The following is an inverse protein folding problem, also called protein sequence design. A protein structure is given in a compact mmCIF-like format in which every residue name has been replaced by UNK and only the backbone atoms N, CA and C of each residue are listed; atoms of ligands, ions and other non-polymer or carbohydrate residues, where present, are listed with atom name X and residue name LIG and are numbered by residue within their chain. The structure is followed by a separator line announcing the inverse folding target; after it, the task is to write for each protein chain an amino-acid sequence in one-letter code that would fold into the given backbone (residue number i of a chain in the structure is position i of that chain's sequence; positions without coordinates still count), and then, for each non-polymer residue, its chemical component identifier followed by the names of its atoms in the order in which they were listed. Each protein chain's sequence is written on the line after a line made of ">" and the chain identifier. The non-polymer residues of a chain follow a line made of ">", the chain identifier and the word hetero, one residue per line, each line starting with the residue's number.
data_IF_125816231722
#
_entry.id   IF_125816231722
#
_cell.length_a   1.000
_cell.length_b   1.000
_cell.length_c   1.000
_cell.angle_alpha   90.00
_cell.angle_beta   90.00
_cell.angle_gamma   90.00
#
_symmetry.space_group_name_H-M   'P 1'
#
loop_
_entity.id
_entity.type
_entity.pdbx_description
1 polymer ?
#
# COMPACT_ATOMS: atom_id res chain seq x y z
N UNK A 1 62.10 41.29 21.94
CA UNK A 1 60.57 41.19 22.45
C UNK A 1 59.72 40.00 21.18
N UNK A 2 59.78 38.69 21.35
CA UNK A 2 59.79 37.94 20.50
C UNK A 2 58.27 37.59 21.25
N UNK A 3 57.01 37.69 20.94
CA UNK A 3 55.58 37.46 20.72
C UNK A 3 55.24 36.04 21.44
N UNK A 4 54.28 35.99 22.65
CA UNK A 4 53.91 35.09 22.81
C UNK A 4 52.52 34.68 22.35
N UNK A 5 52.60 34.67 21.33
CA UNK A 5 50.89 34.69 20.44
C UNK A 5 50.28 33.17 20.61
N UNK A 6 51.11 31.80 20.18
CA UNK A 6 50.53 30.67 19.96
C UNK A 6 49.71 29.94 20.55
N UNK A 7 48.92 30.29 21.52
CA UNK A 7 48.00 29.64 22.88
C UNK A 7 46.90 30.23 22.75
N UNK A 8 46.19 30.70 22.43
CA UNK A 8 44.98 31.40 22.65
C UNK A 8 44.15 30.65 21.67
N UNK A 9 44.64 30.66 20.35
CA UNK A 9 42.96 30.41 19.02
C UNK A 9 43.11 28.70 18.75
N UNK A 10 43.78 27.92 19.15
CA UNK A 10 43.61 26.73 19.35
C UNK A 10 42.32 25.73 20.80
N UNK A 11 42.29 26.90 21.77
CA UNK A 11 41.29 26.54 22.86
C UNK A 11 40.30 26.86 22.62
N UNK A 12 40.17 28.44 21.82
CA UNK A 12 38.76 28.52 20.80
C UNK A 12 38.15 27.89 20.29
N UNK A 13 39.02 27.15 19.17
CA UNK A 13 38.09 26.24 18.38
C UNK A 13 37.76 25.01 18.67
N UNK A 14 38.01 24.32 19.78
CA UNK A 14 37.94 23.33 20.52
C UNK A 14 36.33 23.64 21.33
N UNK A 15 36.02 24.35 21.52
CA UNK A 15 34.91 25.34 22.45
C UNK A 15 33.91 25.05 21.23
N UNK A 16 34.39 25.91 19.98
CA UNK A 16 33.30 26.12 19.45
C UNK A 16 32.60 25.06 19.00
N UNK A 17 33.65 23.51 18.52
CA UNK A 17 33.45 22.60 18.25
C UNK A 17 32.01 21.96 19.23
N UNK A 18 32.14 21.85 20.53
CA UNK A 18 31.65 21.26 21.29
C UNK A 18 30.35 22.00 21.65
N UNK A 19 30.19 22.92 21.05
CA UNK A 19 28.85 23.77 21.15
C UNK A 19 27.99 23.45 19.94
N UNK A 20 28.26 23.16 18.75
CA UNK A 20 27.79 22.92 17.90
C UNK A 20 27.18 21.83 17.66
N UNK A 21 28.01 20.60 18.08
CA UNK A 21 27.50 19.28 18.63
C UNK A 21 26.20 18.83 19.76
N UNK A 22 26.04 19.93 20.35
CA UNK A 22 25.07 19.75 21.61
C UNK A 22 23.57 20.48 21.10
N UNK A 23 23.38 21.13 19.86
CA UNK A 23 23.09 21.94 19.31
C UNK A 23 21.88 21.29 18.08
N UNK A 24 22.32 19.90 18.07
CA UNK A 24 21.89 18.75 17.30
C UNK A 24 20.54 18.47 18.42
N UNK A 25 19.26 19.14 18.34
CA UNK A 25 18.62 18.33 19.43
C UNK A 25 17.78 17.30 18.02
N UNK A 26 17.29 15.89 19.34
CA UNK A 26 17.31 14.69 18.57
C UNK A 26 15.94 15.10 17.17
N UNK A 27 16.85 14.47 16.40
CA UNK A 27 15.70 14.52 14.73
C UNK A 27 14.35 13.78 15.10
N UNK A 28 13.24 14.08 15.42
CA UNK A 28 12.22 13.73 15.11
C UNK A 28 12.04 12.12 14.75
N UNK A 29 12.38 10.99 15.30
CA UNK A 29 11.64 10.05 14.67
C UNK A 29 10.93 10.20 14.07
N UNK A 30 10.23 9.90 12.77
CA UNK A 30 8.71 10.05 11.91
C UNK A 30 8.61 8.63 12.10
N UNK A 31 7.69 7.94 12.98
CA UNK A 31 7.37 6.26 12.85
C UNK A 31 6.48 6.65 11.42
N UNK A 32 6.67 5.78 10.70
CA UNK A 32 5.97 4.75 9.78
C UNK A 32 4.73 4.93 10.41
N UNK A 33 3.35 5.29 9.61
CA UNK A 33 2.23 5.28 9.94
C UNK A 33 2.13 3.78 10.08
N UNK A 34 1.33 3.17 11.14
CA UNK A 34 1.15 1.79 11.37
C UNK A 34 -0.13 1.20 10.41
N UNK A 35 0.14 0.31 9.78
CA UNK A 35 -0.63 -0.49 9.20
C UNK A 35 -2.38 -0.69 9.68
N UNK A 36 -2.80 0.14 9.06
CA UNK A 36 -4.47 -0.02 9.52
C UNK A 36 -5.58 -1.18 8.63
N UNK A 37 -6.02 -2.00 9.31
CA UNK A 37 -6.99 -3.03 8.77
C UNK A 37 -7.79 -2.53 7.83
N UNK A 38 -8.10 -3.16 6.67
CA UNK A 38 -9.00 -2.81 5.54
C UNK A 38 -9.99 -4.35 5.00
N UNK A 39 -11.10 -4.22 4.69
CA UNK A 39 -11.55 -5.15 4.19
C UNK A 39 -12.25 -4.59 2.85
N UNK A 40 -11.88 -5.45 1.76
CA UNK A 40 -12.27 -4.69 0.29
C UNK A 40 -13.21 -5.79 -0.29
N UNK A 41 -14.72 -5.55 -0.32
CA UNK A 41 -15.58 -6.61 -0.83
C UNK A 41 -15.94 -6.24 -1.96
N UNK A 42 -15.63 -7.28 -3.23
CA UNK A 42 -16.34 -6.91 -4.77
C UNK A 42 -17.60 -8.30 -5.25
N UNK A 43 -17.71 -8.04 -6.15
CA UNK A 43 -19.16 -9.12 -6.56
C UNK A 43 -19.38 -8.65 -7.91
N UNK A 44 -18.74 -9.89 -8.61
CA UNK A 44 -18.55 -10.09 -10.02
C UNK A 44 -19.74 -10.27 -10.67
N UNK A 45 -20.17 -10.05 -11.88
CA UNK A 45 -20.83 -10.80 -12.85
C UNK A 45 -20.20 -11.31 -13.78
N UNK A 46 -20.12 -12.45 -14.13
CA UNK A 46 -19.03 -13.16 -15.11
C UNK A 46 -19.45 -13.27 -16.37
N UNK A 47 -21.23 -12.95 -16.82
CA UNK A 47 -21.17 -13.04 -18.00
C UNK A 47 -20.36 -12.59 -19.01
N UNK A 48 -19.73 -11.86 -19.31
CA UNK A 48 -18.88 -10.91 -20.43
C UNK A 48 -17.06 -11.43 -19.86
N UNK A 49 -16.63 -12.99 -19.11
CA UNK A 49 -15.65 -13.56 -19.05
C UNK A 49 -14.60 -13.64 -20.21
N UNK A 50 -13.39 -13.05 -20.18
CA UNK A 50 -12.64 -12.63 -18.79
C UNK A 50 -12.33 -11.49 -18.11
N UNK A 51 -13.10 -10.64 -19.36
CA UNK A 51 -13.48 -8.59 -18.59
C UNK A 51 -14.69 -8.70 -17.79
N UNK A 52 -14.83 -8.91 -16.04
CA UNK A 52 -16.19 -8.99 -16.38
C UNK A 52 -16.44 -7.49 -15.14
N UNK A 53 -17.58 -7.17 -14.83
CA UNK A 53 -18.08 -6.06 -14.42
C UNK A 53 -18.83 -6.41 -13.13
N UNK A 54 -18.71 -5.19 -12.14
CA UNK A 54 -19.15 -5.58 -10.38
C UNK A 54 -19.49 -4.58 -9.69
N UNK A 55 -19.49 -4.41 -8.34
CA UNK A 55 -19.71 -3.73 -7.88
C UNK A 55 -19.00 -4.24 -6.49
N UNK A 56 -18.08 -2.96 -5.51
CA UNK A 56 -17.49 -3.18 -4.23
C UNK A 56 -18.17 -2.22 -3.38
N UNK A 57 -17.59 -2.55 -2.08
CA UNK A 57 -17.59 -2.02 -0.52
C UNK A 57 -16.53 -1.93 -0.09
N UNK A 58 -15.65 -1.23 0.95
CA UNK A 58 -14.55 -0.88 1.46
C UNK A 58 -15.12 -0.67 3.01
N UNK A 59 -14.58 -1.26 4.14
CA UNK A 59 -14.10 -0.79 5.60
C UNK A 59 -12.75 -0.80 5.98
N UNK A 60 -12.78 -0.13 7.37
CA UNK A 60 -11.74 -0.29 8.34
C UNK A 60 -11.07 1.36 8.02
N UNK A 61 -9.56 0.87 7.16
CA UNK A 61 -8.64 2.47 6.94
C UNK A 61 -9.41 2.71 5.91
N UNK A 62 -10.35 2.34 4.65
CA UNK A 62 -11.09 3.17 3.55
C UNK A 62 -12.59 2.24 3.43
N UNK A 63 -14.00 3.39 3.48
CA UNK A 63 -14.68 3.43 3.64
C UNK A 63 -15.32 4.12 2.40
N UNK A 64 -15.58 3.34 1.25
CA UNK A 64 -15.95 3.91 0.07
C UNK A 64 -16.43 2.54 -0.79
N UNK A 65 -17.24 2.83 -1.49
CA UNK A 65 -17.67 2.30 -2.27
C UNK A 65 -17.93 2.35 -4.36
N UNK A 66 -18.42 1.79 -4.95
CA UNK A 66 -18.38 1.92 -6.23
C UNK A 66 -18.58 0.67 -7.35
N UNK A 67 -18.26 0.83 -8.86
CA UNK A 67 -17.89 0.43 -9.46
C UNK A 67 -16.89 -0.18 -9.32
N UNK A 68 -17.03 -1.96 -9.86
CA UNK A 68 -15.65 -2.86 -9.91
C UNK A 68 -15.47 -3.32 -11.49
N UNK A 69 -13.94 -3.52 -12.22
CA UNK A 69 -13.90 -4.13 -13.13
C UNK A 69 -13.25 -4.86 -12.69
N UNK A 70 -12.80 -6.41 -13.68
CA UNK A 70 -12.06 -7.10 -13.26
C UNK A 70 -11.75 -8.09 -14.83
N UNK A 71 -10.34 -7.80 -15.17
CA UNK A 71 -9.79 -8.83 -15.88
C UNK A 71 -9.14 -10.07 -15.51
N UNK A 72 -9.65 -11.84 -16.14
CA UNK A 72 -8.99 -12.88 -15.21
C UNK A 72 -8.19 -13.29 -16.61
N UNK A 73 -6.94 -12.97 -16.28
CA UNK A 73 -6.15 -14.06 -16.61
C UNK A 73 -5.45 -15.20 -16.21
N UNK A 74 -5.95 -16.55 -16.90
CA UNK A 74 -5.75 -17.17 -16.31
C UNK A 74 -3.79 -18.14 -17.00
N UNK A 75 -3.26 -18.74 -15.67
CA UNK A 75 -2.24 -19.72 -16.52
C UNK A 75 -2.75 -20.87 -17.38
N UNK A 76 -1.64 -21.60 -17.82
CA UNK A 76 -2.35 -22.39 -19.31
C UNK A 76 -2.64 -23.86 -18.51
N UNK A 77 -2.56 -23.75 -17.30
CA UNK A 77 -3.09 -24.94 -16.94
C UNK A 77 -4.63 -24.80 -15.91
N UNK A 78 -5.21 -23.35 -16.28
CA UNK A 78 -5.98 -22.66 -15.61
C UNK A 78 -6.44 -23.26 -13.85
N UNK A 79 -5.43 -23.21 -12.85
CA UNK A 79 -5.06 -23.49 -11.45
C UNK A 79 -5.06 -22.23 -10.73
N UNK A 80 -4.17 -21.32 -11.77
CA UNK A 80 -4.14 -19.91 -11.36
C UNK A 80 -4.59 -19.36 -12.27
N UNK A 81 -4.82 -17.49 -11.64
CA UNK A 81 -5.01 -16.32 -12.24
C UNK A 81 -4.54 -15.34 -11.45
N UNK A 82 -4.16 -14.78 -12.42
CA UNK A 82 -3.83 -13.11 -12.29
C UNK A 82 -4.51 -12.33 -12.41
N UNK A 83 -5.48 -11.71 -11.46
CA UNK A 83 -6.33 -10.88 -11.65
C UNK A 83 -6.47 -9.43 -11.99
N UNK A 84 -6.31 -8.95 -12.94
CA UNK A 84 -6.29 -6.73 -12.57
C UNK A 84 -7.74 -6.50 -12.49
N UNK A 85 -7.91 -6.09 -10.68
CA UNK A 85 -8.78 -5.25 -10.39
C UNK A 85 -9.13 -3.98 -10.28
N UNK A 86 -10.00 -2.98 -11.11
CA UNK A 86 -9.94 -1.90 -11.10
C UNK A 86 -11.42 -0.96 -10.29
N UNK A 87 -11.23 -0.76 -8.94
CA UNK A 87 -12.38 0.28 -7.99
C UNK A 87 -12.33 1.24 -8.60
N UNK A 88 -13.16 1.62 -8.77
CA UNK A 88 -13.72 2.87 -9.81
C UNK A 88 -14.91 4.10 -8.19
N UNK A 89 -14.39 4.69 -7.65
CA UNK A 89 -14.71 5.75 -6.79
C UNK A 89 -14.63 7.10 -7.57
N UNK A 90 -15.78 7.69 -6.94
CA UNK A 90 -15.83 9.12 -6.99
C UNK A 90 -14.43 10.10 -7.62
N UNK A 91 -13.67 9.60 -6.10
CA UNK A 91 -12.00 10.75 -5.89
C UNK A 91 -11.38 10.06 -6.54
N UNK A 92 -11.24 8.85 -7.28
CA UNK A 92 -10.37 8.23 -8.75
C UNK A 92 -10.41 7.07 -8.55
N UNK A 93 -9.53 5.96 -8.52
CA UNK A 93 -9.33 4.34 -8.84
C UNK A 93 -8.16 4.38 -8.07
N UNK A 94 -8.52 3.07 -7.77
CA UNK A 94 -7.81 1.43 -6.93
C UNK A 94 -7.45 0.85 -8.32
N UNK A 95 -6.01 0.51 -8.98
CA UNK A 95 -6.05 -1.03 -9.04
C UNK A 95 -5.37 -1.90 -8.57
N UNK A 96 -5.66 -3.12 -8.66
CA UNK A 96 -5.70 -4.00 -7.37
C UNK A 96 -5.13 -5.46 -8.41
N UNK A 97 -4.03 -5.66 -7.90
CA UNK A 97 -3.75 -7.28 -8.78
C UNK A 97 -3.84 -8.27 -7.87
N UNK A 98 -4.30 -9.35 -7.89
CA UNK A 98 -4.68 -10.86 -7.10
C UNK A 98 -4.03 -11.96 -8.18
N UNK A 99 -3.45 -12.57 -7.14
CA UNK A 99 -2.93 -13.64 -7.00
C UNK A 99 -3.70 -15.21 -6.98
N UNK A 100 -4.52 -15.84 -7.83
CA UNK A 100 -5.96 -16.85 -6.87
C UNK A 100 -5.23 -18.34 -7.34
N UNK A 101 -6.03 -18.96 -6.43
CA UNK A 101 -5.10 -20.45 -6.79
C UNK A 101 -6.36 -21.17 -6.59
N UNK A 102 -7.62 -21.27 -7.76
CA UNK A 102 -8.61 -22.35 -7.78
C UNK A 102 -8.63 -24.22 -7.50
N UNK A 103 -7.30 -24.71 -7.15
CA UNK A 103 -7.28 -25.96 -6.74
C UNK A 103 -7.91 -25.66 -5.34
N UNK A 104 -8.38 -24.83 -4.69
CA UNK A 104 -8.81 -24.88 -3.10
C UNK A 104 -9.91 -24.60 -3.04
N UNK A 105 -11.10 -24.94 -2.20
CA UNK A 105 -12.30 -24.79 -1.88
C UNK A 105 -12.45 -24.20 -0.30
N UNK A 106 -13.05 -22.69 -0.14
CA UNK A 106 -12.86 -22.02 -1.39
C UNK A 106 -11.55 -21.36 -2.22
N UNK A 107 -11.74 -20.98 -3.41
CA UNK A 107 -10.87 -20.60 -3.83
C UNK A 107 -9.95 -19.76 -3.23
N UNK A 108 -8.39 -19.40 -2.87
CA UNK A 108 -8.24 -18.36 -2.54
C UNK A 108 -6.96 -17.80 -3.12
N UNK A 109 -6.34 -16.25 -2.35
CA UNK A 109 -5.36 -15.82 -2.79
C UNK A 109 -4.63 -14.59 -2.42
N UNK A 110 -3.90 -13.93 -2.85
CA UNK A 110 -3.15 -12.86 -2.57
C UNK A 110 -3.64 -11.51 -3.01
N UNK A 111 -3.71 -9.95 -2.57
CA UNK A 111 -3.97 -9.12 -3.39
C UNK A 111 -3.12 -8.02 -2.87
N UNK A 112 -2.91 -7.29 -4.09
CA UNK A 112 -2.09 -5.68 -3.57
C UNK A 112 -2.38 -4.72 -4.47
N UNK A 113 -2.50 -3.45 -3.94
CA UNK A 113 -2.85 -2.11 -4.44
C UNK A 113 -1.42 -1.88 -5.22
N UNK A 114 -1.26 -1.98 -6.48
CA UNK A 114 -0.36 -1.32 -7.10
C UNK A 114 -0.24 -0.10 -8.02
N UNK A 115 -1.64 0.59 -7.76
CA UNK A 115 -1.48 2.26 -8.22
C UNK A 115 -3.05 2.46 -7.97
N UNK A 116 -2.80 3.74 -8.27
CA UNK A 116 -4.38 4.48 -7.92
C UNK A 116 -4.13 5.81 -8.41
N UNK A 117 -5.05 6.83 -8.48
CA UNK A 117 -5.07 7.84 -8.85
C UNK A 117 -6.26 9.09 -7.84
N UNK A 118 -5.95 10.18 -8.28
CA UNK A 118 -6.22 11.42 -7.80
C UNK A 118 -6.01 10.98 -6.14
N UNK A 119 -6.98 10.89 -4.60
CA UNK A 119 -7.44 10.93 -3.70
C UNK A 119 -6.47 9.49 -3.35
N UNK A 120 -6.18 8.65 -4.48
CA UNK A 120 -5.52 7.14 -4.14
C UNK A 120 -4.15 7.00 -4.61
N UNK A 121 -3.43 8.06 -5.46
CA UNK A 121 -2.70 7.88 -6.18
C UNK A 121 -1.11 7.53 -5.29
N UNK A 122 -0.78 7.27 -4.09
CA UNK A 122 -0.25 6.80 -3.07
C UNK A 122 -0.45 5.59 -2.15
N UNK A 123 -1.75 5.42 -2.54
CA UNK A 123 -2.58 4.23 -1.58
C UNK A 123 -1.80 2.91 -1.55
N UNK A 124 -1.23 2.78 -0.56
CA UNK A 124 -0.51 1.03 -0.79
C UNK A 124 -1.36 0.33 0.54
N UNK A 125 -1.62 -1.18 -0.32
CA UNK A 125 -2.08 -1.86 0.73
C UNK A 125 -1.86 -3.39 0.17
N UNK A 126 -1.87 -3.92 0.92
CA UNK A 126 -2.15 -5.75 0.61
C UNK A 126 -2.57 -6.80 1.56
N UNK A 127 -3.10 -8.14 1.27
CA UNK A 127 -3.38 -8.96 1.76
C UNK A 127 -3.94 -10.12 1.41
N UNK A 128 -4.70 -11.41 2.02
CA UNK A 128 -5.10 -12.50 1.76
C UNK A 128 -6.13 -12.20 1.16
N UNK A 129 -6.59 -13.25 0.04
CA UNK A 129 -7.90 -12.81 -0.58
C UNK A 129 -8.53 -14.82 -0.59
N UNK A 130 -9.55 -14.39 0.05
CA UNK A 130 -10.73 -15.30 -0.55
C UNK A 130 -12.21 -15.50 -1.36
N UNK A 131 -12.32 -16.54 -2.20
CA UNK A 131 -13.63 -16.30 -3.19
C UNK A 131 -14.50 -17.17 -2.47
N UNK A 132 -15.53 -16.54 -2.02
CA UNK A 132 -16.77 -17.42 -1.87
C UNK A 132 -17.36 -17.02 -3.10
N UNK A 133 -18.11 -18.41 -3.69
CA UNK A 133 -19.04 -18.31 -5.05
C UNK A 133 -18.48 -17.12 -5.78
N UNK A 134 -19.09 -15.80 -6.08
CA UNK A 134 -18.51 -15.09 -6.99
C UNK A 134 -18.40 -13.83 -6.49
N UNK A 135 -17.56 -14.00 -4.91
CA UNK A 135 -17.28 -12.43 -4.29
C UNK A 135 -15.55 -12.63 -4.34
N UNK A 136 -14.79 -11.53 -4.61
CA UNK A 136 -13.79 -11.57 -4.02
C UNK A 136 -14.01 -10.84 -2.48
N UNK A 137 -13.23 -11.47 -2.03
CA UNK A 137 -13.70 -11.21 0.00
C UNK A 137 -12.00 -10.93 0.30
N UNK A 138 -11.45 -9.39 0.29
CA UNK A 138 -10.21 -9.09 0.23
C UNK A 138 -10.13 -8.52 1.98
N UNK A 139 -8.68 -9.38 3.08
CA UNK A 139 -9.09 -8.38 4.00
C UNK A 139 -7.00 -8.01 3.94
N UNK A 140 -6.68 -7.20 4.82
CA UNK A 140 -5.83 -6.90 4.63
C UNK A 140 -5.17 -5.59 5.40
N UNK A 141 -4.10 -4.84 5.14
CA UNK A 141 -4.19 -3.41 5.69
C UNK A 141 -3.71 -2.62 4.24
N UNK A 142 -3.74 -1.17 5.04
CA UNK A 142 -3.52 0.18 3.93
C UNK A 142 -2.16 0.50 5.11
N UNK A 143 -0.84 0.94 4.20
CA UNK A 143 0.07 1.58 5.02
C UNK A 143 0.54 2.81 5.09
#
# INVERSE_FOLDING_TARGET
>A
MLIMRHNKIFSAAITLCVIALFTMGPVPVYSAPRPTPVTITATFDFSTFPDVAGIFVTSGALTISGAATMHVGFNHDGVRAHCVVTLIAPDGTIVIHQECQFATAPPKGRWEIVSGTRAYANLRGNGPLLMPDDEEAMTGVIF
#
